data_IF_312517873146
#
_entry.id   IF_312517873146
#
_cell.length_a   1.000
_cell.length_b   1.000
_cell.length_c   1.000
_cell.angle_alpha   90.00
_cell.angle_beta   90.00
_cell.angle_gamma   90.00
#
_symmetry.space_group_name_H-M   'P 1'
#
loop_
_entity.id
_entity.type
_entity.pdbx_description
1 polymer ?
#
# COMPACT_ATOMS: atom_id res chain seq x y z
N UNK A 1 -3.37 14.56 -5.69
CA UNK A 1 -2.73 13.82 -5.21
C UNK A 1 -2.92 12.92 -3.87
N UNK A 2 -2.28 12.14 -3.25
CA UNK A 2 -2.63 11.38 -1.84
C UNK A 2 -1.51 10.84 -1.91
N UNK A 3 -1.53 9.99 -0.09
CA UNK A 3 -0.66 9.44 0.66
C UNK A 3 -0.80 8.06 0.31
N UNK A 4 -0.29 7.12 0.04
CA UNK A 4 -0.25 5.32 0.25
C UNK A 4 -0.56 5.41 1.40
N UNK A 5 -1.53 4.48 1.76
CA UNK A 5 -1.84 3.58 3.03
C UNK A 5 -0.36 2.56 3.25
N UNK A 6 -0.87 2.52 4.64
CA UNK A 6 0.70 1.56 4.62
C UNK A 6 -0.44 0.67 6.38
N UNK A 7 0.09 -1.19 6.09
CA UNK A 7 -0.47 -1.78 7.04
C UNK A 7 1.17 -2.07 7.24
N UNK A 8 1.58 -1.85 9.03
CA UNK A 8 2.71 -2.52 9.25
C UNK A 8 2.83 -3.23 10.42
N UNK A 9 3.77 -4.14 10.50
CA UNK A 9 4.01 -5.38 11.44
C UNK A 9 4.46 -4.49 13.42
N UNK A 10 4.76 -3.21 12.85
CA UNK A 10 5.08 -2.79 14.25
C UNK A 10 4.98 -1.21 14.15
N UNK A 11 5.14 -0.41 15.24
CA UNK A 11 4.99 0.94 15.43
C UNK A 11 6.46 1.32 14.92
N UNK A 12 7.06 2.37 14.56
CA UNK A 12 8.67 2.90 14.21
C UNK A 12 8.99 3.40 13.13
N UNK A 13 10.06 3.61 12.68
CA UNK A 13 10.55 4.48 11.21
C UNK A 13 9.77 3.56 10.13
N UNK A 14 9.52 4.20 9.28
CA UNK A 14 8.49 4.07 8.03
C UNK A 14 8.54 5.37 7.17
N UNK A 15 8.49 4.90 5.87
CA UNK A 15 8.29 5.95 4.81
C UNK A 15 7.19 6.08 4.08
N UNK A 16 6.69 7.26 4.15
CA UNK A 16 5.09 7.95 3.87
C UNK A 16 5.43 8.30 2.24
N UNK A 17 4.69 7.78 1.43
CA UNK A 17 4.76 7.84 0.27
C UNK A 17 3.97 8.48 -0.28
N UNK A 18 4.07 9.83 -1.51
CA UNK A 18 3.18 10.75 -1.95
C UNK A 18 3.16 10.49 -3.43
N UNK A 19 2.23 11.05 -3.87
CA UNK A 19 2.05 10.36 -5.25
C UNK A 19 1.04 11.19 -5.89
N UNK A 20 0.80 11.32 -7.46
CA UNK A 20 0.52 12.08 -7.72
C UNK A 20 -0.86 11.12 -9.02
N UNK A 21 -2.20 11.14 -8.91
CA UNK A 21 -3.46 10.85 -9.71
C UNK A 21 -3.72 12.18 -10.46
N UNK A 22 -3.54 12.72 -11.84
CA UNK A 22 -3.36 13.44 -12.86
C UNK A 22 -4.96 13.28 -13.40
N UNK A 23 -5.61 12.38 -13.23
CA UNK A 23 -6.84 12.43 -14.06
C UNK A 23 -7.00 12.59 -15.80
N UNK A 24 -5.73 12.88 -16.34
CA UNK A 24 -5.50 12.84 -17.60
C UNK A 24 -5.03 14.50 -18.02
N UNK A 25 -5.13 15.35 -16.41
CA UNK A 25 -4.75 16.40 -16.53
C UNK A 25 -2.55 16.53 -16.90
N UNK A 26 -2.50 17.57 -17.75
CA UNK A 26 -1.13 17.79 -18.06
C UNK A 26 -0.38 19.03 -16.65
N UNK A 27 -0.08 18.32 -15.66
CA UNK A 27 0.32 18.70 -14.42
C UNK A 27 1.86 19.01 -14.39
N UNK A 28 2.58 19.63 -14.39
CA UNK A 28 3.76 20.09 -14.12
C UNK A 28 4.48 20.39 -12.89
N UNK A 29 3.80 20.96 -12.08
CA UNK A 29 4.19 21.49 -10.65
C UNK A 29 3.04 20.93 -9.54
N UNK A 30 3.39 20.77 -8.33
CA UNK A 30 2.96 20.57 -7.22
C UNK A 30 3.08 21.19 -6.33
N UNK A 31 2.07 21.25 -5.48
CA UNK A 31 1.88 21.71 -3.86
C UNK A 31 1.08 21.18 -2.87
N UNK A 32 1.12 20.72 -1.75
CA UNK A 32 0.48 20.04 -0.78
C UNK A 32 1.08 20.28 0.88
N UNK A 33 0.12 20.09 1.48
CA UNK A 33 0.72 20.10 3.40
C UNK A 33 -0.13 19.04 3.53
N UNK A 34 1.05 18.20 4.71
CA UNK A 34 0.66 16.92 4.89
C UNK A 34 0.55 17.03 6.52
N UNK A 35 -1.09 17.02 6.78
CA UNK A 35 -1.07 17.32 8.21
C UNK A 35 -0.77 16.63 9.07
N UNK A 36 -0.02 16.31 9.88
CA UNK A 36 0.21 14.74 10.63
C UNK A 36 -0.50 15.01 11.66
N UNK A 37 -1.76 13.74 11.75
CA UNK A 37 -2.14 13.19 12.66
C UNK A 37 -0.94 13.16 14.58
N UNK A 38 -1.87 12.90 15.08
CA UNK A 38 -1.72 11.99 16.34
C UNK A 38 -1.11 10.25 16.06
N UNK A 39 0.17 10.51 16.97
CA UNK A 39 0.78 9.18 16.69
C UNK A 39 1.85 8.76 15.16
N UNK A 40 2.42 10.14 14.83
CA UNK A 40 3.25 9.84 13.20
C UNK A 40 3.87 11.38 13.25
N UNK A 41 5.38 11.32 12.98
CA UNK A 41 6.23 13.02 12.92
C UNK A 41 7.37 12.63 11.49
N UNK A 42 6.98 13.59 10.96
CA UNK A 42 7.96 13.55 9.88
C UNK A 42 9.71 13.72 10.60
N UNK A 43 10.47 12.95 10.33
CA UNK A 43 11.77 12.92 10.84
C UNK A 43 12.33 14.44 10.20
N UNK A 44 13.49 15.40 11.16
CA UNK A 44 14.10 16.59 10.82
C UNK A 44 15.64 15.38 10.18
N UNK A 45 15.75 16.56 9.07
CA UNK A 45 17.08 15.82 8.38
C UNK A 45 18.58 17.10 9.07
N UNK A 46 19.83 17.01 8.75
CA UNK A 46 20.59 17.36 8.81
C UNK A 46 20.55 19.23 9.41
N UNK A 47 19.67 19.55 8.57
CA UNK A 47 19.44 21.20 7.94
C UNK A 47 18.27 21.38 9.13
N UNK A 48 17.73 20.29 9.88
CA UNK A 48 16.44 21.02 10.75
C UNK A 48 15.23 21.08 9.68
N UNK A 49 14.93 20.53 8.53
CA UNK A 49 14.13 20.60 7.59
C UNK A 49 13.66 19.56 7.42
N UNK A 50 12.03 18.96 6.82
CA UNK A 50 11.72 17.82 6.79
C UNK A 50 12.60 16.50 5.81
N UNK A 51 12.58 15.45 6.56
CA UNK A 51 13.26 14.58 5.88
C UNK A 51 12.79 13.75 4.52
N UNK A 52 12.10 14.34 3.44
CA UNK A 52 11.96 14.43 2.66
C UNK A 52 12.63 14.19 1.14
N UNK A 53 12.63 13.52 0.46
CA UNK A 53 13.44 13.63 -0.69
C UNK A 53 12.39 13.53 -1.89
N UNK A 54 12.43 14.56 -2.55
CA UNK A 54 11.59 14.66 -4.22
C UNK A 54 12.19 13.34 -4.96
N UNK A 55 11.22 12.90 -5.71
CA UNK A 55 11.46 11.29 -6.81
C UNK A 55 12.52 12.22 -7.99
N UNK A 56 13.61 11.94 -7.60
CA UNK A 56 14.70 12.20 -8.82
C UNK A 56 14.26 12.07 -10.15
N UNK A 57 13.81 10.71 -10.71
CA UNK A 57 13.17 10.71 -11.80
C UNK A 57 12.33 11.92 -12.57
N UNK A 58 11.74 12.27 -11.71
CA UNK A 58 10.80 13.73 -12.48
C UNK A 58 11.53 14.63 -12.84
N UNK A 59 12.92 15.25 -12.88
CA UNK A 59 13.84 16.28 -12.74
C UNK A 59 13.54 17.40 -12.73
N UNK A 60 12.60 17.37 -10.87
CA UNK A 60 12.02 18.34 -10.91
C UNK A 60 13.11 19.17 -9.22
N UNK A 61 14.08 19.79 -9.89
CA UNK A 61 14.84 20.19 -9.29
C UNK A 61 14.77 21.38 -8.41
N UNK A 62 13.55 22.27 -8.45
CA UNK A 62 13.29 23.59 -8.08
C UNK A 62 12.48 22.93 -6.72
N UNK A 63 12.31 21.45 -6.12
CA UNK A 63 11.61 20.71 -5.27
C UNK A 63 11.91 21.05 -3.68
N UNK A 64 11.00 21.31 -2.87
CA UNK A 64 11.39 22.15 -1.40
C UNK A 64 10.41 20.97 -0.51
N UNK A 65 10.76 21.21 0.69
CA UNK A 65 10.01 21.00 1.94
C UNK A 65 10.37 21.44 3.31
N UNK A 66 9.48 21.78 3.83
CA UNK A 66 9.66 22.65 4.82
C UNK A 66 8.33 22.54 5.84
N UNK A 67 8.89 22.05 7.04
CA UNK A 67 7.70 22.17 8.31
C UNK A 67 6.97 23.34 8.68
N UNK A 68 6.14 23.13 8.57
CA UNK A 68 4.67 24.27 10.04
C UNK A 68 4.38 24.06 11.32
N UNK A 69 4.07 24.68 11.99
CA UNK A 69 4.34 26.57 11.33
C UNK A 69 5.74 26.34 11.17
N UNK A 70 6.28 27.68 10.12
CA UNK A 70 7.76 27.74 10.51
C UNK A 70 8.47 27.87 11.69
N UNK A 71 9.47 27.26 11.59
CA UNK A 71 10.55 28.19 12.89
C UNK A 71 9.94 26.78 14.29
N UNK A 72 9.11 25.67 14.02
CA UNK A 72 8.17 24.76 14.91
C UNK A 72 9.88 23.58 15.38
N UNK A 73 9.96 23.25 16.52
CA UNK A 73 10.97 22.57 16.81
C UNK A 73 10.64 21.04 16.12
N UNK A 74 11.63 20.15 15.57
CA UNK A 74 10.88 18.93 15.18
C UNK A 74 9.61 18.30 15.35
N UNK A 75 9.68 18.10 16.77
CA UNK A 75 8.86 17.10 17.42
C UNK A 75 7.25 18.02 17.95
N UNK A 76 7.18 19.47 17.55
CA UNK A 76 6.11 20.13 17.78
C UNK A 76 5.57 21.06 16.67
N UNK A 77 6.33 20.33 15.33
CA UNK A 77 5.97 20.53 13.75
C UNK A 77 4.84 19.46 13.37
N UNK A 78 3.41 20.55 13.40
CA UNK A 78 2.18 19.65 12.71
C UNK A 78 1.98 19.24 11.33
N UNK A 79 2.66 20.33 10.49
CA UNK A 79 2.19 19.92 8.76
C UNK A 79 3.75 19.85 8.29
N UNK A 80 3.78 19.53 7.30
CA UNK A 80 4.91 19.40 6.09
C UNK A 80 4.32 19.81 4.93
N UNK A 81 5.10 21.11 4.11
CA UNK A 81 4.45 21.71 2.80
C UNK A 81 5.77 21.19 2.05
N UNK A 82 4.97 20.60 1.35
CA UNK A 82 5.63 20.14 0.19
C UNK A 82 5.55 21.08 -1.48
N UNK A 83 6.34 21.29 -1.94
CA UNK A 83 6.66 22.05 -3.63
C UNK A 83 7.42 20.98 -4.19
N UNK A 84 6.73 20.52 -5.38
CA UNK A 84 7.14 19.76 -6.56
C UNK A 84 7.33 20.66 -7.58
N UNK A 85 8.25 20.96 -8.36
CA UNK A 85 8.28 22.09 -8.90
C UNK A 85 10.00 22.23 -9.87
N UNK A 86 9.92 22.44 -11.29
CA UNK A 86 11.56 22.96 -12.10
C UNK A 86 10.68 24.41 -12.89
N UNK A 87 11.78 24.94 -12.90
CA UNK A 87 11.35 26.37 -13.77
C UNK A 87 12.31 25.96 -14.79
N UNK A 88 12.92 24.75 -15.13
CA UNK A 88 13.57 24.66 -16.34
C UNK A 88 13.07 23.47 -17.17
N UNK A 89 12.54 22.60 -16.41
CA UNK A 89 11.99 21.65 -16.95
C UNK A 89 10.03 21.31 -16.85
N UNK A 90 9.44 21.52 -17.62
CA UNK A 90 8.16 21.49 -18.13
C UNK A 90 7.18 20.48 -18.23
N UNK A 91 8.43 19.46 -18.16
CA UNK A 91 7.41 18.30 -18.77
C UNK A 91 6.62 17.69 -17.89
N UNK A 92 5.33 17.41 -18.37
CA UNK A 92 4.33 17.01 -17.54
C UNK A 92 4.93 15.58 -16.85
N UNK A 93 4.35 15.60 -15.34
CA UNK A 93 4.64 14.59 -14.37
C UNK A 93 3.64 13.54 -14.86
N UNK A 94 4.10 12.27 -14.97
CA UNK A 94 3.70 11.36 -15.31
C UNK A 94 2.27 10.68 -14.32
N UNK A 95 1.14 10.21 -14.77
CA UNK A 95 0.03 9.84 -14.08
C UNK A 95 0.50 8.62 -13.12
N UNK A 96 0.20 8.46 -12.06
CA UNK A 96 0.71 7.63 -10.68
C UNK A 96 1.70 7.35 -10.80
N UNK A 97 3.02 8.47 -10.67
CA UNK A 97 3.90 8.78 -10.58
C UNK A 97 4.14 9.38 -8.62
N UNK A 98 4.90 8.42 -8.06
CA UNK A 98 5.36 8.91 -6.89
C UNK A 98 6.04 10.65 -7.19
N UNK A 99 5.69 11.40 -6.24
CA UNK A 99 6.22 12.60 -6.52
C UNK A 99 7.51 12.82 -5.42
N UNK A 100 7.35 12.30 -4.21
CA UNK A 100 8.04 12.54 -3.02
C UNK A 100 8.07 11.56 -1.70
N UNK A 101 8.93 11.02 -1.14
CA UNK A 101 9.37 10.52 -0.06
C UNK A 101 9.37 11.23 1.13
N UNK A 102 8.93 10.32 2.16
CA UNK A 102 9.69 11.24 3.62
C UNK A 102 10.30 10.52 4.62
N UNK A 103 10.81 10.61 5.19
CA UNK A 103 11.03 9.72 6.53
C UNK A 103 10.22 10.02 7.45
N UNK A 104 9.29 9.26 8.27
CA UNK A 104 9.02 9.63 9.54
C UNK A 104 9.04 8.37 10.50
N UNK A 105 8.71 8.67 11.44
CA UNK A 105 8.34 7.72 12.99
C UNK A 105 6.68 7.64 12.91
N UNK A 106 6.27 6.51 13.43
CA UNK A 106 4.99 6.34 13.70
C UNK A 106 5.51 5.73 15.20
N UNK A 107 4.53 6.31 16.19
CA UNK A 107 4.52 6.18 17.90
C UNK A 107 3.27 5.61 18.16
N UNK A 108 2.60 5.30 17.55
CA UNK A 108 1.07 4.78 17.82
C UNK A 108 0.43 3.63 17.05
N UNK A 109 -0.21 2.88 17.03
CA UNK A 109 -0.63 1.62 16.28
C UNK A 109 -1.48 2.10 15.11
N UNK A 110 -1.93 3.36 14.90
CA UNK A 110 -2.37 3.94 14.52
C UNK A 110 -2.17 5.18 13.87
N UNK A 111 -2.23 6.00 12.69
CA UNK A 111 -1.96 7.58 12.63
C UNK A 111 -2.88 7.65 11.02
N UNK A 112 -3.08 9.35 11.09
CA UNK A 112 -3.25 10.09 9.59
C UNK A 112 -2.94 10.80 9.41
N UNK A 113 -2.61 11.01 7.96
CA UNK A 113 -2.11 12.47 6.90
C UNK A 113 -2.89 12.87 6.27
N UNK A 114 -3.19 14.38 6.71
CA UNK A 114 -4.54 14.82 5.89
C UNK A 114 -3.94 15.91 4.76
N UNK A 115 -3.90 15.51 3.79
CA UNK A 115 -3.69 16.27 2.49
C UNK A 115 -4.49 17.81 2.34
N UNK A 116 -4.05 18.69 2.99
CA UNK A 116 -4.23 19.95 2.17
C UNK A 116 -3.43 20.71 1.29
N UNK A 117 -3.82 22.20 1.28
CA UNK A 117 -3.32 22.82 0.48
C UNK A 117 -3.01 22.82 -0.78
N UNK A 118 -3.71 21.74 -1.25
CA UNK A 118 -3.06 21.19 -2.84
C UNK A 118 -3.52 22.40 -3.67
N UNK A 119 -2.30 21.92 -4.59
CA UNK A 119 -2.37 23.18 -5.66
C UNK A 119 -1.52 22.57 -6.74
N UNK A 120 -2.25 22.42 -8.11
CA UNK A 120 -1.03 22.08 -9.06
C UNK A 120 -1.12 23.39 -10.53
N UNK A 121 -0.43 23.51 -11.54
CA UNK A 121 -0.09 24.42 -12.55
C UNK A 121 0.62 23.30 -13.52
N UNK A 122 -0.43 23.90 -14.65
CA UNK A 122 0.28 22.90 -16.67
C UNK A 122 1.68 24.27 -16.69
N UNK A 123 2.07 23.80 -17.93
CA UNK A 123 3.73 23.97 -18.59
C UNK A 123 3.57 25.39 -18.40
N UNK A 124 2.35 26.38 -19.15
CA UNK A 124 2.33 27.79 -18.88
C UNK A 124 2.34 28.82 -17.52
N UNK A 125 2.11 27.67 -16.36
CA UNK A 125 2.34 28.02 -14.80
C UNK A 125 0.57 28.39 -14.44
N UNK A 126 -0.65 28.59 -15.37
CA UNK A 126 -1.53 28.41 -14.87
C UNK A 126 -2.12 27.67 -14.04
N UNK A 127 -3.01 27.50 -12.75
CA UNK A 127 -3.74 26.88 -12.20
C UNK A 127 -4.47 25.69 -12.97
N UNK A 128 -3.65 24.53 -12.65
CA UNK A 128 -5.02 23.25 -13.04
C UNK A 128 -6.20 23.50 -12.08
N UNK A 129 -7.80 23.47 -11.97
CA UNK A 129 -8.58 23.36 -11.09
C UNK A 129 -9.33 22.12 -10.73
N UNK A 130 -9.92 21.92 -9.74
CA UNK A 130 -10.14 20.73 -9.54
C UNK A 130 -9.36 19.73 -8.69
N UNK A 131 -8.01 20.27 -8.28
CA UNK A 131 -7.19 19.49 -7.78
C UNK A 131 -8.04 18.89 -6.01
N UNK A 132 -7.24 17.89 -6.05
CA UNK A 132 -7.77 17.58 -4.41
C UNK A 132 -6.50 16.81 -3.71
N UNK A 133 -6.39 16.53 -2.78
CA UNK A 133 -5.66 15.35 -2.14
C UNK A 133 -7.25 14.40 -1.40
N UNK A 134 -6.52 13.05 -1.20
CA UNK A 134 -6.94 12.18 -0.30
C UNK A 134 -5.87 11.66 0.86
N UNK A 135 -6.44 11.63 1.59
CA UNK A 135 -5.63 11.11 3.16
C UNK A 135 -5.16 9.74 3.51
N UNK A 136 -4.21 9.98 3.98
CA UNK A 136 -3.41 8.62 4.14
C UNK A 136 -3.51 7.96 5.93
N UNK A 137 -4.15 6.61 5.61
CA UNK A 137 -4.29 5.86 6.88
C UNK A 137 -3.09 4.71 7.56
N UNK A 138 -2.93 4.94 8.40
CA UNK A 138 -1.47 4.06 8.66
C UNK A 138 -1.75 3.18 9.92
N UNK A 139 -1.47 2.43 9.69
CA UNK A 139 -2.08 1.05 10.80
C UNK A 139 -1.04 -0.12 10.85
N UNK A 140 -1.08 -0.51 12.39
CA UNK A 140 -0.11 -1.57 12.69
C UNK A 140 -0.99 -2.90 13.00
N UNK A 141 -0.80 -4.24 12.49
CA UNK A 141 -1.24 -5.32 12.66
C UNK A 141 -1.48 -6.02 14.04
N UNK A 142 -2.02 -6.23 14.84
CA UNK A 142 -2.32 -6.75 15.87
C UNK A 142 -1.35 -8.38 15.67
N UNK A 143 -0.58 -8.50 16.64
CA UNK A 143 0.80 -9.70 16.71
C UNK A 143 -0.71 -10.76 16.59
N UNK A 144 -0.12 -12.43 15.64
CA UNK A 144 -0.92 -12.79 15.88
C UNK A 144 -1.09 -13.75 17.03
N UNK A 145 -2.43 -14.29 17.08
CA UNK A 145 -2.60 -14.79 18.98
C UNK A 145 -1.96 -16.10 18.63
N UNK A 146 -1.11 -16.48 19.44
CA UNK A 146 -0.30 -17.85 19.60
C UNK A 146 -1.74 -19.20 19.71
N UNK A 147 -1.25 -19.98 18.82
CA UNK A 147 -1.89 -21.04 18.60
C UNK A 147 -1.51 -22.02 19.92
N UNK A 148 -2.88 -22.12 20.48
CA UNK A 148 -2.63 -23.13 21.75
C UNK A 148 -1.87 -24.48 21.13
N UNK A 149 -0.27 -24.41 21.56
CA UNK A 149 0.36 -25.99 21.24
C UNK A 149 -0.51 -26.97 22.38
N UNK A 150 -1.09 -27.61 21.73
CA UNK A 150 -1.67 -29.11 22.02
C UNK A 150 -0.21 -29.64 22.53
N UNK A 151 -0.10 -29.84 23.65
CA UNK A 151 0.97 -30.72 24.68
C UNK A 151 0.23 -32.31 24.71
N UNK A 152 0.97 -32.88 23.17
CA UNK A 152 0.54 -34.66 23.52
C UNK A 152 1.20 -35.37 25.15
N UNK A 153 -0.07 -35.87 25.82
CA UNK A 153 0.08 -36.24 27.23
C UNK A 153 0.54 -38.12 26.58
N UNK A 154 1.62 -37.89 27.21
CA UNK A 154 2.28 -39.39 26.58
C UNK A 154 1.22 -40.50 27.79
N UNK A 155 0.49 -40.87 26.98
CA UNK A 155 -0.44 -42.03 27.21
C UNK A 155 0.59 -43.27 27.54
N UNK A 156 0.76 -44.07 28.89
CA UNK A 156 1.81 -45.04 29.56
C UNK A 156 1.40 -45.98 28.08
N UNK A 157 2.55 -46.43 27.84
CA UNK A 157 2.64 -47.96 27.21
C UNK A 157 1.96 -49.04 27.88
N UNK A 158 1.22 -49.80 27.52
CA UNK A 158 0.65 -51.09 28.56
C UNK A 158 1.71 -51.73 28.55
N UNK A 159 2.20 -51.84 30.01
CA UNK A 159 3.20 -53.14 29.85
C UNK A 159 2.85 -54.42 29.99
N UNK A 160 3.60 -55.28 28.60
CA UNK A 160 3.19 -56.03 28.09
C UNK A 160 3.40 -57.29 29.75
N UNK A 161 2.83 -58.27 29.56
CA UNK A 161 2.94 -59.27 30.92
C UNK A 161 4.27 -60.21 30.41
N UNK A 162 4.88 -60.79 31.09
CA UNK A 162 6.29 -61.45 30.80
C UNK A 162 5.79 -63.09 29.84
N UNK A 163 6.41 -63.42 28.88
CA UNK A 163 6.23 -64.61 28.28
C UNK A 163 7.09 -65.70 28.77
N UNK A 164 6.64 -66.44 29.32
CA UNK A 164 7.01 -67.87 29.87
C UNK A 164 8.04 -68.73 28.99
N UNK A 165 9.26 -69.01 28.97
CA UNK A 165 9.77 -70.12 27.74
C UNK A 165 9.60 -71.40 28.13
N UNK A 166 9.77 -72.04 26.72
CA UNK A 166 10.28 -73.31 26.12
C UNK A 166 9.61 -73.86 25.18
N UNK A 167 10.54 -74.90 24.32
CA UNK A 167 12.43 -74.57 23.96
C UNK A 167 11.98 -75.16 22.59
N UNK A 168 13.79 -74.41 22.20
CA UNK A 168 14.32 -75.59 21.34
C UNK A 168 13.78 -76.66 19.89
N UNK A 169 14.02 -75.92 18.62
CA UNK A 169 14.32 -77.00 17.65
C UNK A 169 15.36 -76.95 17.02
N UNK A 170 16.32 -77.64 17.18
CA UNK A 170 17.76 -77.97 16.54
C UNK A 170 17.06 -78.46 15.08
N UNK A 171 17.88 -77.68 14.23
CA UNK A 171 18.13 -78.19 12.45
C UNK A 171 19.12 -77.65 12.24
N UNK A 172 20.14 -78.72 11.79
CA UNK A 172 21.43 -78.51 11.52
C UNK A 172 21.39 -78.70 9.64
N UNK A 173 21.90 -77.66 8.79
CA UNK A 173 21.90 -78.15 7.66
C UNK A 173 23.26 -77.10 7.27
N UNK A 174 24.02 -78.06 6.61
CA UNK A 174 25.81 -77.53 5.67
C UNK A 174 26.15 -76.89 4.82
N UNK A 175 26.94 -76.09 4.26
CA UNK A 175 26.76 -75.31 3.58
C UNK A 175 27.21 -74.97 2.16
N UNK A 176 26.31 -74.07 1.54
CA UNK A 176 26.64 -74.24 -0.02
C UNK A 176 27.22 -72.55 -0.33
N UNK A 177 28.36 -72.06 -1.50
CA UNK A 177 29.08 -70.26 -1.09
C UNK A 177 28.26 -69.94 -2.54
N UNK A 178 27.36 -68.96 -2.90
CA UNK A 178 28.12 -68.07 -3.84
C UNK A 178 28.22 -66.94 -3.29
N UNK A 179 29.14 -65.96 -4.23
CA UNK A 179 30.23 -65.00 -4.07
C UNK A 179 29.19 -64.18 -5.26
N UNK A 180 28.14 -63.02 -4.79
CA UNK A 180 28.44 -61.90 -5.60
C UNK A 180 28.00 -60.77 -4.84
N UNK A 181 28.56 -59.69 -5.84
CA UNK A 181 29.28 -58.20 -5.48
C UNK A 181 28.01 -57.62 -6.08
N UNK A 182 27.09 -56.46 -5.62
CA UNK A 182 26.83 -55.43 -5.96
C UNK A 182 26.27 -53.89 -4.85
N UNK A 183 26.98 -52.82 -5.00
CA UNK A 183 27.04 -51.76 -5.15
C UNK A 183 25.06 -51.23 -4.20
N UNK A 184 25.24 -50.42 -3.33
CA UNK A 184 23.96 -49.38 -3.07
C UNK A 184 24.32 -47.92 -3.62
N UNK A 185 23.02 -47.50 -4.08
CA UNK A 185 22.61 -46.10 -4.19
C UNK A 185 21.40 -46.00 -4.07
N UNK A 186 20.85 -45.08 -3.13
CA UNK A 186 19.31 -45.02 -2.95
C UNK A 186 18.73 -44.16 -4.13
N UNK A 187 17.46 -44.28 -4.70
CA UNK A 187 16.39 -43.03 -5.13
C UNK A 187 15.30 -42.69 -3.75
N UNK A 188 15.58 -41.40 -3.79
CA UNK A 188 13.75 -40.64 -3.09
C UNK A 188 13.16 -40.23 -3.92
N UNK A 189 11.96 -40.77 -3.59
CA UNK A 189 10.51 -40.30 -4.68
C UNK A 189 9.91 -39.61 -4.07
N UNK A 190 9.61 -38.70 -4.69
CA UNK A 190 8.53 -37.39 -4.41
C UNK A 190 7.28 -37.51 -3.97
N UNK A 191 6.05 -37.02 -2.84
CA UNK A 191 4.89 -37.10 -3.15
C UNK A 191 4.67 -35.64 -2.72
N UNK A 192 3.71 -35.09 -3.37
CA UNK A 192 3.04 -33.89 -3.68
C UNK A 192 2.04 -34.26 -2.76
N UNK A 193 1.11 -33.74 -2.08
CA UNK A 193 -0.35 -33.79 -1.21
C UNK A 193 -0.63 -32.92 -1.07
N UNK A 194 -1.62 -32.15 -1.60
CA UNK A 194 -2.69 -30.77 -1.31
C UNK A 194 -3.83 -31.24 -0.69
N UNK A 195 -4.59 -29.84 -0.07
CA UNK A 195 -5.74 -29.86 0.29
C UNK A 195 -5.79 -28.45 0.34
N UNK A 196 -7.18 -27.82 -0.64
CA UNK A 196 -8.08 -26.93 -0.78
C UNK A 196 -8.89 -26.68 0.72
N UNK A 197 -8.72 -25.45 1.12
CA UNK A 197 -9.58 -24.69 2.06
C UNK A 197 -11.16 -24.74 1.61
N UNK A 198 -12.19 -25.04 2.83
CA UNK A 198 -13.00 -25.20 2.51
C UNK A 198 -13.83 -23.24 3.08
N UNK A 199 -14.64 -23.06 2.43
CA UNK A 199 -15.07 -21.40 2.93
C UNK A 199 -16.63 -22.11 3.89
N UNK A 200 -16.50 -21.46 5.07
CA UNK A 200 -17.76 -22.19 6.38
C UNK A 200 -17.78 -20.95 7.04
N UNK A 201 -18.86 -19.83 6.64
CA UNK A 201 -19.77 -19.00 7.91
C UNK A 201 -19.20 -17.89 8.12
N UNK A 202 -19.83 -16.97 8.01
CA UNK A 202 -19.74 -15.46 8.93
C UNK A 202 -20.29 -15.66 10.36
N UNK A 203 -19.99 -15.09 11.48
CA UNK A 203 -20.89 -14.67 12.64
C UNK A 203 -20.79 -13.27 12.78
N UNK A 204 -21.99 -12.94 13.01
CA UNK A 204 -22.79 -11.73 13.32
C UNK A 204 -22.12 -10.62 14.45
N UNK A 205 -22.09 -9.72 14.68
CA UNK A 205 -22.18 -8.55 15.76
C UNK A 205 -21.00 -9.00 17.02
N UNK A 206 -19.79 -7.93 16.71
CA UNK A 206 -18.95 -7.90 18.10
C UNK A 206 -18.83 -6.22 18.12
N UNK A 207 -18.52 -5.93 19.24
CA UNK A 207 -18.88 -4.25 19.35
C UNK A 207 -17.21 -4.20 19.36
N UNK A 208 -17.04 -2.91 18.62
CA UNK A 208 -15.87 -2.55 17.81
C UNK A 208 -14.53 -2.12 18.80
N UNK A 209 -13.55 -3.23 19.75
CA UNK A 209 -12.52 -2.56 20.34
C UNK A 209 -11.56 -3.33 19.39
N UNK A 210 -11.13 -3.28 18.24
CA UNK A 210 -10.08 -3.46 17.32
C UNK A 210 -10.04 -3.21 16.11
N UNK A 211 -8.65 -2.57 15.82
CA UNK A 211 -8.34 -2.18 14.39
C UNK A 211 -8.38 -3.51 13.34
N UNK A 212 -9.70 -3.10 12.54
CA UNK A 212 -9.66 -4.14 11.50
C UNK A 212 -8.69 -3.03 10.46
N UNK A 213 -7.54 -3.71 10.25
CA UNK A 213 -6.65 -3.14 9.25
C UNK A 213 -6.98 -3.17 7.88
N UNK A 214 -8.23 -2.91 7.39
CA UNK A 214 -9.27 -3.00 5.91
C UNK A 214 -8.73 -1.77 5.57
N UNK A 215 -7.72 -0.96 5.40
CA UNK A 215 -7.01 -0.30 4.22
C UNK A 215 -8.01 -1.11 2.86
N UNK A 216 -8.88 0.19 2.85
CA UNK A 216 -9.47 -0.16 1.41
C UNK A 216 -8.28 0.33 0.35
N UNK A 217 -7.96 -0.86 -0.19
CA UNK A 217 -7.47 -0.95 -1.79
C UNK A 217 -8.27 -0.40 -2.56
N UNK A 218 -7.72 0.54 -2.88
CA UNK A 218 -8.10 2.16 -3.78
C UNK A 218 -9.41 1.14 -4.65
N UNK A 219 -10.92 1.26 -4.29
CA UNK A 219 -11.69 0.87 -5.41
C UNK A 219 -11.70 1.24 -6.54
N UNK A 220 -11.29 0.36 -7.30
CA UNK A 220 -10.77 0.41 -8.94
C UNK A 220 -12.22 1.12 -9.33
N UNK A 221 -12.75 2.47 -9.52
CA UNK A 221 -14.00 2.94 -10.07
C UNK A 221 -14.26 2.25 -11.31
N UNK A 222 -14.98 1.15 -11.11
CA UNK A 222 -15.92 0.33 -12.10
C UNK A 222 -17.62 1.57 -11.80
N UNK A 223 -17.51 2.56 -12.14
CA UNK A 223 -18.57 2.76 -12.77
C UNK A 223 -19.39 2.41 -13.86
N UNK A 224 -20.18 0.92 -13.15
CA UNK A 224 -20.73 1.10 -14.17
C UNK A 224 -22.55 1.83 -14.11
N UNK A 225 -22.41 2.66 -15.11
CA UNK A 225 -23.49 3.09 -15.62
C UNK A 225 -24.24 3.12 -16.76
N UNK A 226 -24.53 1.61 -16.60
CA UNK A 226 -25.57 1.33 -17.41
C UNK A 226 -26.87 2.07 -16.60
N UNK A 227 -27.57 2.90 -17.94
CA UNK A 227 -28.81 3.78 -17.56
C UNK A 227 -28.62 5.21 -17.82
N UNK A 228 -27.97 5.42 -18.91
CA UNK A 228 -29.29 6.56 -19.51
C UNK A 228 -28.85 6.93 -21.50
N UNK A 229 -29.55 6.30 -22.09
CA UNK A 229 -29.42 6.31 -23.25
C UNK A 229 -30.65 7.36 -23.43
N UNK A 230 -30.68 8.55 -23.75
CA UNK A 230 -31.24 9.49 -24.19
C UNK A 230 -30.88 10.72 -25.05
N UNK A 231 -31.06 11.17 -26.08
CA UNK A 231 -30.37 12.12 -27.47
C UNK A 231 -31.00 12.97 -27.56
N UNK A 232 -29.57 14.45 -27.28
CA UNK A 232 -30.05 15.51 -27.52
C UNK A 232 -29.20 16.31 -28.18
N UNK A 233 -29.85 15.68 -29.37
CA UNK A 233 -29.30 16.73 -30.90
C UNK A 233 -30.12 18.05 -30.76
N UNK A 234 -29.61 18.64 -31.20
CA UNK A 234 -29.84 20.38 -31.03
C UNK A 234 -29.86 21.42 -30.11
N UNK A 235 -28.56 21.91 -29.70
CA UNK A 235 -28.28 23.45 -29.41
C UNK A 235 -27.22 23.98 -30.47
N UNK A 236 -26.69 23.75 -31.51
CA UNK A 236 -25.86 24.31 -32.81
C UNK A 236 -26.75 25.29 -33.58
N UNK A 237 -27.63 26.53 -32.73
CA UNK A 237 -28.39 27.10 -33.88
C UNK A 237 -28.58 28.42 -33.24
N UNK A 238 -27.32 29.05 -32.36
CA UNK A 238 -27.49 30.39 -31.49
C UNK A 238 -26.36 30.99 -31.52
N UNK A 239 -25.43 31.10 -32.37
CA UNK A 239 -24.43 31.75 -32.16
C UNK A 239 -24.24 32.50 -33.89
N UNK A 240 -25.62 32.81 -34.84
CA UNK A 240 -24.58 33.02 -35.90
C UNK A 240 -26.09 33.96 -36.62
N UNK A 241 -26.58 35.58 -35.37
CA UNK A 241 -27.39 36.18 -35.85
C UNK A 241 -27.18 37.41 -35.09
N UNK A 242 -25.57 38.06 -34.67
CA UNK A 242 -25.32 39.23 -33.64
C UNK A 242 -24.46 39.53 -34.69
N UNK A 243 -23.83 39.55 -35.99
CA UNK A 243 -22.87 40.09 -36.53
C UNK A 243 -23.18 40.57 -37.91
N UNK A 244 -24.64 40.94 -38.24
CA UNK A 244 -24.89 41.09 -39.87
C UNK A 244 -26.29 42.68 -39.28
N UNK A 245 -25.53 43.18 -38.52
CA UNK A 245 -26.81 44.66 -38.93
C UNK A 245 -25.62 45.85 -38.01
N UNK A 246 -24.71 45.78 -38.84
CA UNK A 246 -23.90 46.86 -38.37
C UNK A 246 -22.78 47.84 -40.12
N UNK A 247 -23.74 47.35 -40.91
CA UNK A 247 -23.38 47.85 -42.64
C UNK A 247 -24.49 48.02 -43.69
N UNK A 248 -25.11 48.84 -42.63
CA UNK A 248 -25.93 49.83 -43.23
C UNK A 248 -26.76 50.69 -42.74
N UNK A 249 -26.90 52.04 -43.00
CA UNK A 249 -27.28 52.80 -42.14
C UNK A 249 -26.22 54.05 -41.52
N UNK A 250 -25.38 54.68 -42.29
CA UNK A 250 -24.89 56.07 -41.56
C UNK A 250 -25.06 56.74 -42.94
N UNK A 251 -26.14 57.54 -43.30
CA UNK A 251 -25.86 58.92 -43.87
C UNK A 251 -25.13 59.81 -43.51
#
# INVERSE_FOLDING_TARGET
MYVEDAVLLASGPITLTVRLATGGQQIVATQNDLVLGAGIRVNANASGRPDCTANPALNKNGSSFAFLPPGCAPDACTSVRAVVVSLENVDPIPDGSVLYTCNATLSDVEARVDVTGVGASDAEGNPVPGVAGRNGFLCVEPPPTPTPTITATRTASPTTPPVEASPTATRTATPTTPVVIATPTRTPTTAVGSPTPIRTGAPAGGKGDGCDCNVVSGARGGWSSIWLLLPVLALRWWRRSAMIRRAVGAS
#
